data_IF_167046768131
#
_entry.id   IF_167046768131
#
_cell.length_a   1.000
_cell.length_b   1.000
_cell.length_c   1.000
_cell.angle_alpha   90.00
_cell.angle_beta   90.00
_cell.angle_gamma   90.00
#
_symmetry.space_group_name_H-M   'P 1'
#
loop_
_entity.id
_entity.type
_entity.pdbx_description
1 polymer ?
#
# COMPACT_ATOMS: atom_id res chain seq x y z
N UNK A 1 -16.48 2.25 -18.33
CA UNK A 1 -16.01 3.49 -17.65
C UNK A 1 -15.67 4.66 -19.33
N UNK A 2 -15.85 5.67 -18.48
CA UNK A 2 -15.93 7.03 -19.98
C UNK A 2 -14.10 6.99 -19.73
N UNK A 3 -13.23 7.30 -20.87
CA UNK A 3 -12.38 8.04 -20.34
C UNK A 3 -11.42 8.62 -19.63
N UNK A 4 -12.75 10.18 -19.99
CA UNK A 4 -13.27 10.96 -18.93
C UNK A 4 -13.24 11.06 -17.76
N UNK A 5 -14.16 9.93 -17.20
CA UNK A 5 -14.74 9.88 -16.15
C UNK A 5 -12.97 8.53 -15.32
N UNK A 6 -11.95 7.97 -16.01
CA UNK A 6 -11.36 7.67 -15.66
C UNK A 6 -9.97 8.61 -15.22
N UNK A 7 -9.67 9.74 -15.99
CA UNK A 7 -8.87 10.82 -15.84
C UNK A 7 -9.20 11.46 -14.85
N UNK A 8 -10.13 11.84 -14.57
CA UNK A 8 -10.80 12.60 -13.32
C UNK A 8 -11.20 11.94 -12.22
N UNK A 9 -10.94 10.45 -11.76
CA UNK A 9 -10.95 9.54 -10.90
C UNK A 9 -9.64 9.65 -10.76
N UNK A 10 -8.21 9.50 -11.55
CA UNK A 10 -7.05 9.39 -11.25
C UNK A 10 -6.47 10.93 -10.74
N UNK A 11 -6.44 11.73 -11.29
CA UNK A 11 -6.95 13.53 -10.66
C UNK A 11 -6.92 13.64 -9.65
N UNK A 12 -7.79 13.40 -9.10
CA UNK A 12 -8.54 13.82 -7.55
C UNK A 12 -7.87 13.06 -6.80
N UNK A 13 -7.20 11.01 -7.52
CA UNK A 13 -6.36 10.48 -6.32
C UNK A 13 -5.11 11.07 -6.35
N UNK A 14 -4.60 12.00 -7.28
CA UNK A 14 -3.75 12.62 -7.09
C UNK A 14 -3.56 13.67 -6.23
N UNK A 15 -4.26 14.65 -5.85
CA UNK A 15 -4.53 15.64 -5.53
C UNK A 15 -4.71 15.04 -4.11
N UNK A 16 -5.36 14.50 -3.71
CA UNK A 16 -5.62 13.69 -2.33
C UNK A 16 -4.29 13.46 -1.88
N UNK A 17 -3.91 12.07 -2.72
CA UNK A 17 -2.23 11.84 -2.13
C UNK A 17 -1.76 13.27 -1.47
N UNK A 18 -1.62 13.89 -2.65
CA UNK A 18 -0.58 15.08 -2.57
C UNK A 18 -0.67 16.06 -0.96
N UNK A 19 -1.96 15.99 -1.63
CA UNK A 19 -2.54 16.18 0.09
C UNK A 19 -2.39 15.50 1.23
N UNK A 20 -2.37 13.95 1.67
CA UNK A 20 -1.84 13.67 2.43
C UNK A 20 -0.37 13.16 2.81
N UNK A 21 0.42 13.76 1.83
CA UNK A 21 1.86 13.57 1.95
C UNK A 21 2.20 14.85 2.04
N UNK A 22 1.36 16.07 2.29
CA UNK A 22 2.04 17.68 2.83
C UNK A 22 2.39 17.52 3.83
N UNK A 23 2.24 17.16 5.23
CA UNK A 23 3.22 17.38 6.62
C UNK A 23 4.56 16.56 6.59
N UNK A 24 4.64 15.38 6.06
CA UNK A 24 6.01 14.90 5.65
C UNK A 24 6.63 15.65 5.05
N UNK A 25 6.31 16.42 3.91
CA UNK A 25 7.22 17.51 3.19
C UNK A 25 7.61 18.70 4.00
N UNK A 26 6.26 19.27 5.21
CA UNK A 26 6.26 20.54 5.64
C UNK A 26 7.38 20.07 6.94
N UNK A 27 7.39 19.04 7.86
CA UNK A 27 7.92 19.05 9.06
C UNK A 27 9.20 18.34 8.82
N UNK A 28 9.84 17.78 7.71
CA UNK A 28 10.89 17.17 6.90
C UNK A 28 12.04 18.14 7.23
N UNK A 29 12.76 17.71 8.72
CA UNK A 29 14.12 17.76 9.03
C UNK A 29 15.55 17.43 8.38
N UNK A 30 16.72 18.35 8.24
CA UNK A 30 17.94 17.14 8.29
C UNK A 30 18.95 17.42 9.50
N UNK A 31 19.16 16.99 10.12
CA UNK A 31 19.75 17.24 11.28
C UNK A 31 21.34 16.47 11.07
N UNK A 32 22.83 17.11 11.41
CA UNK A 32 23.91 16.24 11.16
C UNK A 32 23.71 15.29 12.88
N UNK A 33 24.16 14.05 12.61
CA UNK A 33 24.29 12.86 13.50
C UNK A 33 25.78 13.19 14.29
N UNK A 34 26.91 12.87 13.01
CA UNK A 34 27.93 13.53 13.67
C UNK A 34 28.77 14.35 12.55
N UNK A 35 29.91 14.73 12.52
CA UNK A 35 30.58 15.77 11.41
C UNK A 35 30.62 14.70 9.76
N UNK A 36 29.90 14.03 9.79
CA UNK A 36 30.00 13.39 8.26
C UNK A 36 28.88 12.90 8.30
N UNK A 37 27.90 12.24 8.95
CA UNK A 37 26.49 11.90 8.65
C UNK A 37 25.23 12.74 8.71
N UNK A 38 24.33 12.39 8.08
CA UNK A 38 23.43 13.87 8.49
C UNK A 38 21.92 12.93 8.20
N UNK A 39 21.01 12.32 9.42
CA UNK A 39 19.87 12.53 9.30
C UNK A 39 18.80 13.13 8.77
N UNK A 40 17.83 12.69 8.03
CA UNK A 40 16.86 13.07 7.66
C UNK A 40 15.79 12.00 8.70
N UNK A 41 14.52 13.31 9.26
CA UNK A 41 13.49 12.77 9.95
C UNK A 41 12.43 13.52 9.88
N UNK A 42 11.17 13.47 10.39
CA UNK A 42 10.43 13.85 10.44
C UNK A 42 9.91 14.18 12.19
N UNK A 43 10.21 15.78 12.11
CA UNK A 43 10.17 16.32 13.71
C UNK A 43 8.63 16.89 13.56
N UNK A 44 7.72 16.58 14.45
CA UNK A 44 6.48 17.14 14.51
C UNK A 44 6.56 18.25 15.97
N UNK A 45 5.31 19.33 15.61
CA UNK A 45 5.98 20.38 16.68
C UNK A 45 5.35 20.47 18.06
N UNK A 46 4.92 19.38 18.52
CA UNK A 46 4.47 18.65 19.77
C UNK A 46 5.73 18.28 20.79
N UNK A 47 6.65 17.72 20.26
CA UNK A 47 7.55 17.08 20.89
C UNK A 47 8.46 16.12 20.07
N UNK A 48 9.35 15.24 20.83
CA UNK A 48 10.41 14.70 20.58
C UNK A 48 9.54 13.16 19.46
N UNK A 49 10.22 12.75 18.38
CA UNK A 49 9.92 11.40 17.62
C UNK A 49 9.25 10.48 18.61
N UNK A 50 8.57 9.86 18.39
CA UNK A 50 7.67 8.72 18.38
C UNK A 50 6.74 8.94 19.60
N UNK A 51 7.00 10.25 20.57
CA UNK A 51 5.92 10.55 21.55
C UNK A 51 4.91 11.45 20.94
N UNK A 52 5.37 12.26 20.26
CA UNK A 52 4.15 12.94 19.41
C UNK A 52 2.75 12.13 19.02
N UNK A 53 1.96 13.14 19.90
CA UNK A 53 0.44 12.62 19.60
C UNK A 53 0.00 12.96 18.03
N UNK A 54 0.87 14.26 17.69
CA UNK A 54 0.25 14.35 16.32
C UNK A 54 1.06 13.00 15.16
N UNK A 55 2.28 13.10 15.16
CA UNK A 55 3.12 11.56 14.61
C UNK A 55 1.76 10.49 14.76
N UNK A 56 1.54 9.80 15.75
CA UNK A 56 0.81 9.13 16.20
C UNK A 56 -0.65 9.15 15.37
N UNK A 57 -1.17 10.04 15.14
CA UNK A 57 -2.50 10.24 15.07
C UNK A 57 -2.49 10.59 13.24
N UNK A 58 -1.22 10.94 12.93
CA UNK A 58 -1.14 11.16 11.06
C UNK A 58 -0.55 9.91 10.35
N UNK A 59 0.28 9.13 11.39
CA UNK A 59 0.19 7.15 11.03
C UNK A 59 -0.47 6.39 10.96
N UNK A 60 -1.73 6.79 12.18
CA UNK A 60 -2.65 6.17 12.04
C UNK A 60 -3.59 6.46 11.26
N UNK A 61 -3.62 7.97 10.88
CA UNK A 61 -5.14 8.30 9.64
C UNK A 61 -4.11 7.48 8.12
N UNK A 62 -2.91 7.67 8.01
CA UNK A 62 -2.27 6.94 6.66
C UNK A 62 -2.31 5.70 6.74
N UNK A 63 -2.25 5.03 8.08
CA UNK A 63 -2.54 2.94 8.16
C UNK A 63 -4.06 3.27 7.68
N UNK A 64 -5.06 3.82 8.19
CA UNK A 64 -6.67 3.80 7.69
C UNK A 64 -6.88 4.03 6.38
N UNK A 65 -6.27 5.39 5.77
CA UNK A 65 -6.98 5.94 4.73
C UNK A 65 -6.08 5.03 3.90
N UNK A 66 -4.57 4.20 3.54
CA UNK A 66 -3.91 4.11 2.65
C UNK A 66 -3.56 2.89 2.25
N UNK A 67 -4.07 1.97 3.55
CA UNK A 67 -3.75 0.51 3.88
C UNK A 67 -5.26 -0.04 4.08
N UNK A 68 -5.50 -0.11 5.24
CA UNK A 68 -7.40 -0.36 5.70
C UNK A 68 -8.11 -0.53 4.56
N UNK A 69 -8.63 1.02 4.28
CA UNK A 69 -9.92 1.14 3.61
C UNK A 69 -9.64 0.25 1.99
N UNK A 70 -8.28 0.48 1.23
CA UNK A 70 -7.58 -0.36 0.43
C UNK A 70 -8.07 -1.85 0.36
N UNK A 71 -7.62 -2.39 1.40
CA UNK A 71 -7.30 -3.70 1.85
C UNK A 71 -8.33 -4.18 1.85
N UNK A 72 -9.53 -3.63 2.77
CA UNK A 72 -10.77 -4.31 3.22
C UNK A 72 -11.88 -3.79 1.77
N UNK A 73 -11.64 -2.60 0.83
CA UNK A 73 -12.38 -2.73 -0.67
C UNK A 73 -12.05 -3.62 -1.53
N UNK A 74 -10.55 -3.99 -2.11
CA UNK A 74 -9.98 -5.32 -2.49
C UNK A 74 -11.10 -6.16 -2.12
N UNK A 75 -10.58 -7.06 -0.93
CA UNK A 75 -11.05 -8.00 -0.50
C UNK A 75 -12.39 -8.41 -0.81
N UNK A 76 -13.28 -7.59 -0.74
CA UNK A 76 -15.11 -7.68 -0.34
C UNK A 76 -14.96 -7.31 -2.18
N UNK A 77 -14.43 -6.88 -3.44
CA UNK A 77 -14.36 -7.21 -4.56
C UNK A 77 -14.28 -8.38 -5.12
N UNK A 78 -13.18 -8.76 -4.69
CA UNK A 78 -12.66 -9.65 -5.27
C UNK A 78 -13.09 -11.18 -4.62
N UNK A 79 -13.57 -11.41 -3.12
CA UNK A 79 -14.87 -12.10 -2.63
C UNK A 79 -15.99 -12.29 -3.47
N UNK A 80 -17.05 -10.97 -3.62
CA UNK A 80 -17.76 -11.01 -4.61
C UNK A 80 -17.61 -11.59 -5.87
N UNK A 81 -16.25 -11.18 -6.95
CA UNK A 81 -16.06 -11.58 -8.16
C UNK A 81 -16.23 -13.25 -7.81
N UNK A 82 -15.18 -13.61 -6.67
CA UNK A 82 -14.85 -15.29 -6.35
C UNK A 82 -15.90 -16.10 -6.63
N UNK A 83 -16.63 -15.83 -5.82
CA UNK A 83 -18.63 -16.34 -5.86
C UNK A 83 -19.37 -16.21 -6.94
N UNK A 84 -19.21 -14.87 -7.59
CA UNK A 84 -19.92 -14.90 -9.06
C UNK A 84 -19.41 -16.05 -9.95
N UNK A 85 -17.95 -15.90 -9.96
CA UNK A 85 -17.22 -16.90 -10.92
C UNK A 85 -17.60 -18.35 -10.76
N UNK A 86 -17.10 -18.80 -9.28
CA UNK A 86 -17.61 -19.88 -8.84
C UNK A 86 -18.87 -20.72 -8.76
N UNK A 87 -19.99 -19.74 -8.57
CA UNK A 87 -21.42 -19.78 -8.75
C UNK A 87 -22.11 -20.08 -10.11
N UNK A 88 -21.53 -19.11 -10.92
CA UNK A 88 -22.17 -19.26 -12.14
C UNK A 88 -21.48 -20.55 -12.86
N UNK A 89 -21.85 -22.07 -12.72
CA UNK A 89 -21.92 -22.79 -13.83
C UNK A 89 -22.87 -22.42 -14.67
N UNK A 90 -22.68 -22.20 -15.87
CA UNK A 90 -23.35 -22.06 -16.94
C UNK A 90 -24.23 -22.95 -17.49
N UNK A 91 -25.68 -22.77 -16.84
CA UNK A 91 -26.93 -23.57 -17.08
C UNK A 91 -27.25 -23.26 -18.78
N UNK A 92 -26.27 -23.18 -19.68
CA UNK A 92 -26.92 -23.62 -21.26
C UNK A 92 -25.70 -23.56 -21.84
N UNK A 93 -25.64 -23.97 -23.38
CA UNK A 93 -24.84 -24.59 -23.92
C UNK A 93 -23.63 -22.35 -24.42
N UNK A 94 -23.01 -22.18 -23.63
CA UNK A 94 -22.02 -21.30 -23.91
C UNK A 94 -21.21 -21.39 -25.20
N UNK A 95 -21.55 -20.32 -25.52
CA UNK A 95 -20.65 -20.27 -26.80
C UNK A 95 -19.39 -19.96 -27.41
N UNK A 96 -18.26 -21.02 -27.54
CA UNK A 96 -16.70 -20.58 -27.67
C UNK A 96 -16.03 -19.42 -26.99
N UNK A 97 -16.35 -18.33 -27.95
CA UNK A 97 -16.29 -16.85 -27.66
C UNK A 97 -16.50 -16.33 -25.85
N UNK A 98 -18.23 -17.07 -24.85
CA UNK A 98 -18.17 -16.78 -24.04
C UNK A 98 -17.25 -17.17 -23.30
N UNK A 99 -17.18 -18.67 -23.36
CA UNK A 99 -16.14 -19.12 -22.55
C UNK A 99 -14.72 -18.70 -22.32
N UNK A 100 -14.03 -18.21 -23.51
CA UNK A 100 -12.98 -17.65 -23.84
C UNK A 100 -12.75 -16.12 -23.58
N UNK A 101 -13.75 -15.35 -23.09
CA UNK A 101 -14.36 -14.11 -22.27
C UNK A 101 -13.85 -14.10 -20.76
N UNK A 102 -14.40 -15.48 -20.56
CA UNK A 102 -14.45 -15.77 -18.86
C UNK A 102 -13.23 -15.96 -18.45
N UNK A 103 -12.37 -17.10 -18.91
CA UNK A 103 -11.22 -17.22 -18.77
C UNK A 103 -10.41 -15.82 -18.78
N UNK A 104 -10.43 -15.11 -19.97
CA UNK A 104 -9.37 -14.00 -19.46
C UNK A 104 -9.52 -13.24 -18.53
N UNK A 105 -11.27 -12.66 -17.99
CA UNK A 105 -11.64 -11.90 -16.68
C UNK A 105 -11.10 -12.76 -15.41
N UNK A 106 -10.92 -14.14 -15.58
CA UNK A 106 -10.40 -15.02 -14.51
C UNK A 106 -8.84 -14.78 -14.47
N UNK A 107 -8.51 -14.73 -15.58
CA UNK A 107 -6.60 -14.14 -15.45
C UNK A 107 -6.34 -12.63 -15.11
N UNK A 108 -7.18 -11.87 -14.98
CA UNK A 108 -7.43 -10.40 -14.87
C UNK A 108 -7.37 -10.50 -13.55
N UNK A 109 -8.39 -10.90 -12.52
CA UNK A 109 -8.72 -11.09 -11.37
C UNK A 109 -7.72 -12.12 -10.49
N UNK A 110 -7.19 -13.40 -10.87
CA UNK A 110 -6.15 -13.34 -10.34
C UNK A 110 -4.94 -12.27 -10.19
N UNK A 111 -4.64 -12.04 -11.57
CA UNK A 111 -3.76 -10.75 -11.17
C UNK A 111 -3.28 -9.53 -10.02
N UNK A 112 -4.80 -9.28 -10.59
CA UNK A 112 -5.26 -8.37 -9.54
C UNK A 112 -4.83 -8.89 -8.16
N UNK A 113 -5.70 -10.27 -7.93
CA UNK A 113 -5.28 -10.59 -6.36
C UNK A 113 -3.40 -10.77 -6.37
N UNK A 114 -2.89 -11.43 -6.62
CA UNK A 114 -1.51 -11.28 -6.33
C UNK A 114 -1.15 -9.91 -6.42
N UNK A 115 -1.24 -8.88 -7.09
CA UNK A 115 -0.92 -7.62 -6.93
C UNK A 115 -1.00 -7.41 -5.60
N UNK A 116 -2.37 -7.83 -4.99
CA UNK A 116 -3.12 -6.96 -3.59
C UNK A 116 -2.43 -7.67 -2.39
N UNK A 117 -1.65 -8.73 -2.49
CA UNK A 117 -1.24 -9.84 -1.68
C UNK A 117 0.44 -9.27 -1.30
N UNK A 118 0.58 -9.10 -2.75
CA UNK A 118 2.38 -8.33 -2.05
C UNK A 118 1.85 -7.17 -1.80
N UNK A 119 1.15 -5.88 -2.25
CA UNK A 119 0.60 -5.05 -1.83
C UNK A 119 0.56 -5.02 0.26
N UNK A 120 -0.42 -5.95 0.44
CA UNK A 120 -0.69 -6.04 1.41
C UNK A 120 0.46 -6.17 2.46
N UNK A 121 1.53 -7.37 1.97
CA UNK A 121 2.48 -8.22 2.57
C UNK A 121 3.64 -6.99 2.80
N UNK A 122 4.29 -6.39 2.07
CA UNK A 122 5.04 -5.18 1.59
C UNK A 122 4.96 -3.91 2.54
N UNK A 123 3.80 -3.57 2.60
CA UNK A 123 3.65 -1.90 3.47
C UNK A 123 2.89 -2.45 5.04
N UNK A 124 2.07 -4.11 5.15
CA UNK A 124 2.10 -4.21 6.58
C UNK A 124 3.26 -3.96 7.73
N UNK A 125 4.35 -4.07 7.53
CA UNK A 125 5.26 -4.17 8.67
C UNK A 125 5.52 -2.76 8.90
N UNK A 126 5.73 -2.10 7.68
CA UNK A 126 6.00 -0.60 7.43
C UNK A 126 4.80 0.47 8.60
N UNK A 127 3.87 0.05 8.47
CA UNK A 127 2.62 0.47 9.01
C UNK A 127 2.85 0.05 10.81
N UNK A 128 2.88 -0.95 11.05
CA UNK A 128 3.05 -1.63 12.05
C UNK A 128 3.94 -1.63 13.28
N UNK A 129 5.41 -0.35 12.42
CA UNK A 129 6.49 -0.13 12.93
C UNK A 129 6.63 1.22 13.00
N UNK A 130 5.38 1.90 12.49
CA UNK A 130 5.54 3.50 13.29
C UNK A 130 4.22 3.51 14.33
N UNK A 131 3.28 2.37 14.37
CA UNK A 131 2.62 2.01 15.58
C UNK A 131 2.71 1.71 16.56
N UNK A 132 3.95 0.57 16.61
CA UNK A 132 4.37 -0.11 17.52
C UNK A 132 5.07 0.92 18.45
N UNK A 133 6.05 1.66 17.73
CA UNK A 133 6.96 2.55 18.25
C UNK A 133 6.22 3.87 19.31
N UNK A 134 5.18 4.16 18.74
CA UNK A 134 4.54 4.84 19.79
C UNK A 134 4.01 4.64 21.29
N UNK A 135 3.71 3.25 21.03
CA UNK A 135 3.58 1.97 21.88
C UNK A 135 4.67 2.01 23.45
N UNK A 136 5.27 1.52 22.45
CA UNK A 136 6.74 0.90 22.58
C UNK A 136 8.29 1.81 22.47
N UNK A 137 8.29 3.10 23.01
CA UNK A 137 9.25 3.61 22.71
C UNK A 137 10.78 3.26 23.01
N UNK A 138 10.59 2.60 23.81
CA UNK A 138 12.18 1.94 24.16
C UNK A 138 12.50 0.92 23.55
N UNK A 139 11.71 0.44 22.54
CA UNK A 139 12.24 -0.29 21.16
C UNK A 139 13.35 0.61 20.13
N UNK A 140 12.74 1.99 20.18
CA UNK A 140 13.65 2.75 19.02
C UNK A 140 14.83 2.92 19.81
N UNK A 141 15.37 2.99 21.32
CA UNK A 141 16.94 2.66 21.69
C UNK A 141 17.57 1.89 21.86
N UNK A 142 17.28 0.44 20.45
CA UNK A 142 17.63 -0.85 20.59
C UNK A 142 18.79 -0.83 19.60
N UNK A 143 19.92 -0.84 19.59
CA UNK A 143 21.29 -0.79 18.86
C UNK A 143 20.65 -1.14 17.52
N UNK A 144 19.76 -2.14 17.17
CA UNK A 144 19.87 -2.68 16.02
C UNK A 144 18.15 -2.34 15.28
N UNK A 145 17.90 -1.26 15.65
CA UNK A 145 16.82 -0.64 14.97
C UNK A 145 16.31 0.25 13.96
N UNK A 146 17.74 0.59 13.67
CA UNK A 146 17.95 1.10 12.23
C UNK A 146 18.20 0.59 11.43
N UNK A 147 18.70 -0.98 11.16
CA UNK A 147 19.20 -1.49 10.47
C UNK A 147 17.35 -2.35 10.17
N UNK A 148 16.72 -2.68 11.41
CA UNK A 148 15.20 -3.54 11.18
C UNK A 148 14.80 -2.43 10.60
N UNK A 149 14.15 -0.59 10.56
CA UNK A 149 14.01 0.00 10.22
C UNK A 149 14.06 0.14 8.66
N UNK A 150 15.46 -0.26 8.40
CA UNK A 150 15.74 0.07 6.67
C UNK A 150 15.54 -1.35 6.33
N UNK A 151 15.46 -2.46 6.83
CA UNK A 151 14.69 -3.61 6.30
C UNK A 151 13.46 -3.45 5.78
N UNK A 152 13.07 -3.11 6.63
CA UNK A 152 11.24 -2.84 6.90
C UNK A 152 10.92 -1.49 5.55
N UNK A 153 11.67 -0.68 5.39
CA UNK A 153 11.37 0.21 4.58
C UNK A 153 12.28 -0.33 2.91
N UNK A 154 12.92 -1.03 3.11
CA UNK A 154 13.41 -1.27 1.75
C UNK A 154 11.87 -2.65 1.01
N UNK A 155 11.64 -3.14 1.86
CA UNK A 155 10.39 -4.61 1.76
C UNK A 155 9.38 -3.54 1.08
N UNK A 156 8.90 -2.32 2.01
CA UNK A 156 7.89 -1.43 1.48
C UNK A 156 7.78 -1.09 0.01
N UNK A 157 8.96 -0.59 -0.32
CA UNK A 157 9.34 0.12 -1.71
C UNK A 157 9.82 -0.71 -2.43
N UNK A 158 10.04 -2.11 -2.41
CA UNK A 158 10.40 -3.14 -3.33
C UNK A 158 8.40 -3.32 -4.12
N UNK A 159 7.69 -3.12 -2.90
CA UNK A 159 6.07 -3.36 -3.91
C UNK A 159 6.16 -3.04 -5.54
N UNK A 160 6.97 -1.66 -5.74
CA UNK A 160 6.94 -1.50 -7.24
C UNK A 160 7.36 -2.09 -7.87
N UNK A 161 8.75 -3.05 -7.53
CA UNK A 161 9.44 -3.80 -8.14
C UNK A 161 8.45 -5.06 -9.01
N UNK A 162 7.26 -5.69 -8.16
CA UNK A 162 6.93 -6.74 -8.07
C UNK A 162 5.76 -6.41 -9.63
N UNK A 163 5.38 -5.25 -9.66
CA UNK A 163 3.94 -4.95 -10.15
C UNK A 163 4.11 -5.15 -12.25
N UNK A 164 5.52 -5.12 -12.52
CA UNK A 164 6.10 -5.68 -13.46
C UNK A 164 5.80 -7.02 -14.39
N UNK A 165 6.39 -7.65 -12.93
CA UNK A 165 6.65 -9.36 -12.63
C UNK A 165 5.74 -9.59 -13.39
N UNK A 166 4.69 -9.17 -12.45
CA UNK A 166 3.35 -9.63 -12.06
C UNK A 166 2.67 -9.71 -13.72
N UNK A 167 2.65 -8.38 -14.40
CA UNK A 167 1.81 -7.77 -15.30
C UNK A 167 2.58 -8.81 -16.51
N UNK A 168 3.77 -9.22 -16.71
CA UNK A 168 4.58 -9.62 -17.77
C UNK A 168 4.37 -11.18 -17.63
N UNK A 169 4.50 -11.84 -16.33
CA UNK A 169 3.80 -13.38 -16.35
C UNK A 169 2.10 -13.76 -16.12
N UNK A 170 1.65 -12.84 -15.94
CA UNK A 170 0.13 -12.95 -16.26
C UNK A 170 -0.49 -12.33 -17.70
N UNK A 171 0.17 -11.65 -18.28
CA UNK A 171 -0.27 -11.15 -19.57
C UNK A 171 0.64 -11.83 -21.18
N UNK A 172 1.60 -13.15 -20.43
CA UNK A 172 1.87 -13.56 -21.59
C UNK A 172 1.04 -14.24 -22.37
N UNK A 173 0.81 -13.89 -23.70
CA UNK A 173 -0.25 -14.48 -24.78
C UNK A 173 0.00 -16.02 -24.92
#
# INVERSE_FOLDING_TARGET
MSRKMALNITFTIWLFSCLLSSPNFIYSVTVPQNNTVYLCYILWPDGAPFNSLYEYVYNLVLFVVTYTIPITSMFLTYYRVGVELWGSQSIGECTAKQMSSIKSKRKIVKMMIFVFLIFAICWLPYHVYFILLYHFPQISQLPYIQHIYLSIYWLAMSNSMYNPFIYCWMNSR
#
